data_IF_425095630162
#
_entry.id   IF_425095630162
#
_cell.length_a   1.000
_cell.length_b   1.000
_cell.length_c   1.000
_cell.angle_alpha   90.00
_cell.angle_beta   90.00
_cell.angle_gamma   90.00
#
_symmetry.space_group_name_H-M   'P 1'
#
loop_
_entity.id
_entity.type
_entity.pdbx_description
1 polymer ?
#
# COMPACT_ATOMS: atom_id res chain seq x y z
N UNK A 1 81.11 -66.03 11.82
CA UNK A 1 81.32 -64.97 11.73
C UNK A 1 81.37 -64.09 10.39
N UNK A 2 81.38 -65.21 9.63
CA UNK A 2 81.53 -64.71 8.05
C UNK A 2 79.91 -64.17 7.74
N UNK A 3 79.08 -64.65 8.00
CA UNK A 3 77.42 -64.73 7.12
C UNK A 3 77.16 -63.66 8.21
N UNK A 4 77.68 -62.80 9.31
CA UNK A 4 77.32 -61.67 10.10
C UNK A 4 77.92 -60.41 9.27
N UNK A 5 78.86 -60.48 8.81
CA UNK A 5 79.69 -59.39 7.81
C UNK A 5 79.04 -59.46 6.58
N UNK A 6 78.78 -60.33 6.12
CA UNK A 6 77.97 -60.15 5.09
C UNK A 6 76.31 -58.97 5.05
N UNK A 7 75.69 -59.61 6.10
CA UNK A 7 74.39 -59.01 6.55
C UNK A 7 74.88 -57.90 7.24
N UNK A 8 75.83 -57.57 7.80
CA UNK A 8 76.21 -56.37 7.73
C UNK A 8 76.41 -55.35 6.47
N UNK A 9 77.57 -55.37 5.96
CA UNK A 9 77.47 -55.11 4.82
C UNK A 9 76.24 -54.78 3.61
N UNK A 10 75.43 -55.50 4.03
CA UNK A 10 74.32 -55.05 2.63
C UNK A 10 73.01 -53.73 4.12
N UNK A 11 72.99 -54.35 4.94
CA UNK A 11 72.48 -53.10 5.56
C UNK A 11 73.53 -51.72 5.62
N UNK A 12 74.44 -51.67 5.72
CA UNK A 12 75.14 -50.86 5.27
C UNK A 12 74.81 -49.82 4.22
N UNK A 13 74.77 -51.28 2.95
CA UNK A 13 74.45 -50.52 1.94
C UNK A 13 72.86 -50.06 0.98
N UNK A 14 72.26 -50.73 1.97
CA UNK A 14 70.63 -50.56 1.93
C UNK A 14 70.39 -49.05 3.00
N UNK A 15 71.20 -48.70 3.64
CA UNK A 15 71.04 -47.58 4.82
C UNK A 15 72.16 -46.29 3.66
N UNK A 16 72.68 -46.36 3.03
CA UNK A 16 73.69 -45.66 2.14
C UNK A 16 72.73 -45.49 1.05
N UNK A 17 71.84 -46.05 0.87
CA UNK A 17 70.69 -45.36 -0.50
C UNK A 17 69.75 -44.72 0.20
N UNK A 18 69.47 -45.11 1.16
CA UNK A 18 68.13 -44.97 2.14
C UNK A 18 68.64 -43.07 2.02
N UNK A 19 69.69 -43.10 3.16
CA UNK A 19 70.49 -41.87 3.20
C UNK A 19 70.70 -40.77 1.82
N UNK A 20 71.26 -41.42 0.56
CA UNK A 20 71.09 -40.50 -0.67
C UNK A 20 69.51 -40.29 -0.73
N UNK A 21 69.04 -41.33 -0.70
CA UNK A 21 67.50 -41.13 -1.36
C UNK A 21 66.59 -39.52 -0.71
N UNK A 22 67.28 -39.59 0.70
CA UNK A 22 66.49 -38.85 2.10
C UNK A 22 67.20 -37.30 1.12
N UNK A 23 68.67 -37.61 0.79
CA UNK A 23 69.90 -36.29 1.16
C UNK A 23 68.56 -35.75 -0.40
N UNK A 24 68.68 -36.31 -1.54
CA UNK A 24 68.52 -35.78 -2.86
C UNK A 24 66.70 -35.37 -2.46
N UNK A 25 65.81 -35.26 -1.63
CA UNK A 25 64.26 -35.13 -1.22
C UNK A 25 64.83 -33.88 -0.20
N UNK A 26 65.54 -33.74 0.52
CA UNK A 26 65.71 -32.57 1.59
C UNK A 26 66.16 -31.35 0.43
N UNK A 27 67.50 -31.75 -0.40
CA UNK A 27 67.89 -30.87 -1.36
C UNK A 27 66.94 -29.93 -2.55
N UNK A 28 65.44 -30.78 -2.72
CA UNK A 28 64.73 -30.37 -3.25
C UNK A 28 63.49 -29.79 -2.68
N UNK A 29 63.38 -30.08 -1.26
CA UNK A 29 62.68 -29.26 -0.71
C UNK A 29 63.15 -27.80 -0.06
N UNK A 30 64.80 -27.90 0.06
CA UNK A 30 65.51 -26.78 0.49
C UNK A 30 65.54 -25.47 -0.35
N UNK A 31 65.59 -25.93 -1.24
CA UNK A 31 65.30 -25.37 -3.07
C UNK A 31 64.08 -24.40 -3.35
N UNK A 32 63.05 -25.59 -3.08
CA UNK A 32 61.86 -24.85 -2.92
C UNK A 32 61.38 -24.02 -2.17
N UNK A 33 62.03 -23.84 -0.65
CA UNK A 33 61.63 -22.58 0.33
C UNK A 33 62.46 -21.86 -0.21
N UNK A 34 63.84 -22.12 -0.82
CA UNK A 34 64.76 -20.90 -0.96
C UNK A 34 63.98 -19.78 -2.31
N UNK A 35 63.59 -20.73 -3.12
CA UNK A 35 63.28 -20.11 -4.30
C UNK A 35 61.60 -19.26 -3.70
N UNK A 36 60.40 -19.36 -2.81
CA UNK A 36 59.38 -19.37 -2.72
C UNK A 36 59.92 -17.72 -1.36
N UNK A 37 61.12 -18.23 -1.04
CA UNK A 37 61.32 -16.55 -0.03
C UNK A 37 62.28 -15.70 -0.73
N UNK A 38 62.74 -16.26 -2.35
CA UNK A 38 63.00 -15.02 -2.78
C UNK A 38 62.15 -14.13 -3.50
N UNK A 39 60.86 -15.54 -4.04
CA UNK A 39 59.96 -14.32 -4.73
C UNK A 39 58.97 -13.89 -3.85
N UNK A 40 58.83 -14.51 -2.15
CA UNK A 40 58.04 -13.26 -1.16
C UNK A 40 58.75 -11.98 -1.16
N UNK A 41 60.44 -12.11 -1.41
CA UNK A 41 61.10 -10.27 -0.91
C UNK A 41 60.84 -9.61 -2.04
N UNK A 42 60.98 -10.09 -3.31
CA UNK A 42 60.77 -9.68 -4.75
C UNK A 42 59.51 -9.24 -4.65
N UNK A 43 58.29 -9.51 -4.53
CA UNK A 43 56.68 -8.90 -4.69
C UNK A 43 56.73 -8.03 -3.39
N UNK A 44 57.05 -8.15 -1.96
CA UNK A 44 57.09 -7.11 -0.83
C UNK A 44 58.15 -5.83 -1.40
N UNK A 45 58.91 -6.19 -1.78
CA UNK A 45 59.73 -4.96 -2.49
C UNK A 45 59.34 -4.05 -3.46
N UNK A 46 58.95 -5.23 -4.49
CA UNK A 46 57.63 -4.29 -5.93
C UNK A 46 56.30 -4.03 -4.96
N UNK A 47 55.81 -4.25 -3.53
CA UNK A 47 54.66 -3.85 -2.75
C UNK A 47 55.16 -2.32 -2.48
N UNK A 48 56.47 -2.06 -1.69
CA UNK A 48 56.56 -1.18 -0.79
C UNK A 48 57.28 -0.02 -1.86
N UNK A 49 57.95 -0.62 -3.32
CA UNK A 49 58.14 0.76 -3.94
C UNK A 49 56.62 0.83 -4.75
N UNK A 50 55.72 0.46 -5.01
CA UNK A 50 54.31 0.82 -5.11
C UNK A 50 53.92 1.78 -4.48
N UNK A 51 53.83 1.75 -3.17
CA UNK A 51 53.57 2.63 -2.17
C UNK A 51 54.36 3.27 -2.17
N UNK A 52 55.38 3.85 -2.45
CA UNK A 52 56.46 4.92 -2.60
C UNK A 52 55.97 5.85 -3.66
N UNK A 53 56.04 5.34 -4.84
CA UNK A 53 56.27 5.99 -6.18
C UNK A 53 55.06 6.80 -7.09
N UNK A 54 53.78 6.21 -6.54
CA UNK A 54 52.24 7.34 -7.28
C UNK A 54 51.78 8.08 -6.53
N UNK A 55 51.70 8.90 -7.65
CA UNK A 55 50.99 10.03 -6.65
C UNK A 55 49.61 10.18 -7.07
N UNK A 56 49.00 10.98 -6.71
CA UNK A 56 46.98 10.23 -6.82
C UNK A 56 46.82 10.76 -7.99
N UNK A 57 46.18 10.29 -9.24
CA UNK A 57 45.09 10.15 -10.24
C UNK A 57 44.83 9.01 -11.08
N UNK A 58 43.36 8.75 -10.64
CA UNK A 58 42.31 8.23 -11.03
C UNK A 58 43.10 6.54 -10.60
N UNK A 59 42.43 6.20 -10.30
CA UNK A 59 41.45 4.27 -10.08
C UNK A 59 39.98 4.14 -9.90
N UNK A 60 39.34 3.76 -10.96
CA UNK A 60 37.97 3.61 -10.05
C UNK A 60 37.86 2.33 -10.87
N UNK A 61 37.96 1.20 -10.33
CA UNK A 61 37.04 0.10 -10.04
C UNK A 61 37.14 -1.79 -9.41
N UNK A 62 36.00 -1.87 -8.78
CA UNK A 62 35.98 -3.08 -8.42
C UNK A 62 37.20 -4.30 -7.89
N UNK A 63 37.63 -4.41 -7.25
CA UNK A 63 37.98 -5.37 -6.56
C UNK A 63 38.06 -6.42 -5.04
N UNK A 64 38.00 -6.89 -5.38
CA UNK A 64 37.27 -8.30 -4.33
C UNK A 64 38.36 -8.81 -3.07
N UNK A 65 38.29 -7.76 -2.02
CA UNK A 65 39.07 -8.43 -0.95
C UNK A 65 38.88 -9.30 -0.05
N UNK A 66 38.02 -9.84 -0.81
CA UNK A 66 37.01 -11.48 -0.28
C UNK A 66 38.47 -12.49 -0.79
N UNK A 67 39.23 -12.26 -1.15
CA UNK A 67 39.94 -13.27 -1.70
C UNK A 67 41.59 -13.63 -0.98
N UNK A 68 42.10 -12.45 -0.18
CA UNK A 68 42.98 -12.50 0.48
C UNK A 68 42.99 -13.04 1.77
N UNK A 69 42.63 -14.36 1.89
CA UNK A 69 43.13 -14.48 3.78
C UNK A 69 44.47 -14.93 3.53
N UNK A 70 44.53 -14.81 5.15
CA UNK A 70 46.24 -15.34 5.65
C UNK A 70 46.42 -16.78 5.48
N UNK A 71 45.49 -17.55 5.43
CA UNK A 71 45.74 -19.17 4.78
C UNK A 71 46.21 -19.22 3.23
N UNK A 72 46.04 -18.32 2.46
CA UNK A 72 46.11 -18.57 0.93
C UNK A 72 47.76 -17.99 0.69
N UNK A 73 48.40 -17.18 1.48
CA UNK A 73 50.04 -16.89 1.67
C UNK A 73 51.04 -17.61 2.63
N UNK A 74 50.71 -19.09 2.29
CA UNK A 74 51.31 -19.40 3.49
C UNK A 74 52.12 -20.71 2.44
N UNK A 75 53.30 -21.65 3.53
CA UNK A 75 54.31 -22.61 2.63
C UNK A 75 53.53 -23.59 2.17
N UNK A 76 52.14 -24.23 2.71
CA UNK A 76 51.61 -25.36 2.17
C UNK A 76 50.90 -25.27 0.80
N UNK A 77 50.11 -23.83 0.85
CA UNK A 77 49.42 -23.96 -0.57
C UNK A 77 50.26 -23.18 -1.81
N UNK A 78 51.87 -23.05 -1.22
CA UNK A 78 52.74 -23.30 -2.00
C UNK A 78 53.55 -24.28 -2.75
N UNK A 79 53.49 -25.18 -1.78
CA UNK A 79 53.54 -27.13 -1.83
C UNK A 79 52.37 -27.47 -2.53
N UNK A 80 51.28 -26.99 -2.24
CA UNK A 80 50.38 -28.28 -2.80
C UNK A 80 49.09 -27.51 -4.35
N UNK A 81 49.74 -26.40 -4.08
CA UNK A 81 49.06 -25.02 -5.51
C UNK A 81 50.30 -24.24 -5.97
N UNK A 82 51.48 -24.29 -6.34
CA UNK A 82 52.43 -23.02 -6.75
C UNK A 82 51.65 -22.08 -7.49
N UNK A 83 50.77 -22.44 -8.61
CA UNK A 83 49.88 -21.18 -9.39
C UNK A 83 48.89 -20.77 -8.31
N UNK A 84 48.37 -21.37 -7.49
CA UNK A 84 47.25 -20.41 -6.33
C UNK A 84 48.37 -19.20 -5.66
N UNK A 85 49.21 -19.40 -5.50
CA UNK A 85 50.36 -18.71 -4.47
C UNK A 85 50.80 -17.55 -5.44
N UNK A 86 51.30 -18.39 -6.65
CA UNK A 86 51.88 -17.12 -7.18
C UNK A 86 50.41 -15.48 -7.90
N UNK A 87 49.10 -16.50 -8.09
CA UNK A 87 47.94 -15.31 -8.35
C UNK A 87 47.45 -14.62 -7.61
N UNK A 88 47.88 -15.22 -5.77
CA UNK A 88 47.49 -14.79 -4.41
C UNK A 88 48.79 -13.56 -3.97
N UNK A 89 50.12 -14.04 -4.61
CA UNK A 89 51.34 -12.63 -4.37
C UNK A 89 51.01 -11.89 -5.51
N UNK A 90 50.80 -12.10 -6.56
CA UNK A 90 50.87 -10.92 -7.84
C UNK A 90 49.50 -9.76 -6.75
N UNK A 91 48.61 -10.61 -6.14
CA UNK A 91 47.13 -9.69 -5.70
C UNK A 91 47.84 -8.97 -4.65
N UNK A 92 48.60 -8.74 -4.28
CA UNK A 92 49.42 -7.93 -2.80
C UNK A 92 49.77 -6.57 -3.24
N UNK A 93 50.43 -6.47 -4.78
CA UNK A 93 50.94 -5.42 -5.49
C UNK A 93 50.01 -4.74 -6.01
N UNK A 94 48.49 -5.41 -6.34
CA UNK A 94 46.85 -4.96 -6.60
C UNK A 94 46.39 -4.18 -5.60
N UNK A 95 46.83 -4.93 -4.16
CA UNK A 95 45.30 -4.40 -2.86
C UNK A 95 46.78 -3.02 -2.78
N UNK A 96 48.01 -3.40 -3.12
CA UNK A 96 48.77 -2.01 -2.30
C UNK A 96 48.10 -0.43 -2.95
N UNK A 97 47.99 -0.95 -4.18
CA UNK A 97 47.97 0.34 -5.46
C UNK A 97 46.57 0.71 -5.07
N UNK A 98 45.28 -0.16 -4.96
CA UNK A 98 43.86 0.10 -4.39
C UNK A 98 43.85 1.16 -3.07
N UNK A 99 44.79 0.61 -1.84
CA UNK A 99 45.00 1.76 -0.82
C UNK A 99 45.30 2.70 -1.04
N UNK A 100 46.68 2.94 -2.09
CA UNK A 100 47.00 4.06 -1.99
C UNK A 100 46.07 4.72 -2.45
N UNK A 101 45.04 3.97 -3.47
CA UNK A 101 43.78 4.94 -4.24
C UNK A 101 42.95 5.47 -3.28
N UNK A 102 42.37 4.33 -2.50
CA UNK A 102 41.48 4.93 -1.42
C UNK A 102 42.08 6.12 -0.31
N UNK A 103 43.54 6.56 -0.03
CA UNK A 103 43.99 7.60 0.52
C UNK A 103 44.36 8.69 -0.19
N UNK A 104 44.67 8.78 -1.65
CA UNK A 104 44.33 10.00 -2.73
C UNK A 104 43.38 10.27 -2.35
N UNK A 105 41.90 9.56 -2.28
CA UNK A 105 40.54 9.75 -2.87
C UNK A 105 40.60 10.60 -1.52
N UNK A 106 40.73 10.21 -0.58
CA UNK A 106 40.56 10.75 0.84
C UNK A 106 41.18 11.65 1.03
N UNK A 107 42.62 11.83 0.65
CA UNK A 107 43.52 13.41 0.70
C UNK A 107 42.61 14.48 -0.39
N UNK A 108 42.00 14.06 -1.18
CA UNK A 108 40.92 14.74 -2.25
C UNK A 108 40.04 15.22 -1.85
N UNK A 109 39.05 14.40 -0.79
CA UNK A 109 37.82 14.75 -0.21
C UNK A 109 38.38 15.52 0.72
N UNK A 110 39.15 15.11 1.83
CA UNK A 110 39.47 16.38 2.85
C UNK A 110 39.82 17.41 2.33
N UNK A 111 41.14 17.52 0.85
CA UNK A 111 41.19 19.12 0.79
C UNK A 111 39.83 19.72 0.48
N UNK A 112 39.22 18.93 -0.12
CA UNK A 112 37.62 20.03 -0.29
C UNK A 112 36.95 20.70 0.11
N UNK A 113 36.73 19.31 1.25
CA UNK A 113 36.18 19.95 2.75
C UNK A 113 37.06 21.08 3.42
N UNK A 114 38.58 21.24 3.89
CA UNK A 114 39.40 22.18 3.89
C UNK A 114 38.63 23.60 2.91
N UNK A 115 38.90 23.58 1.80
CA UNK A 115 38.56 24.40 0.89
C UNK A 115 37.06 24.99 1.28
N UNK A 116 35.82 24.09 1.34
CA UNK A 116 34.78 24.44 1.73
C UNK A 116 34.61 25.25 3.52
N UNK A 117 35.83 24.75 4.15
CA UNK A 117 35.51 25.98 5.26
C UNK A 117 36.97 26.96 5.21
N UNK A 118 37.45 26.93 4.09
CA UNK A 118 38.78 28.04 4.01
C UNK A 118 39.64 28.02 5.19
N UNK A 119 39.80 26.94 5.41
CA UNK A 119 40.92 26.43 6.45
C UNK A 119 42.41 26.73 5.25
N UNK A 120 43.20 27.52 5.81
CA UNK A 120 44.22 27.74 5.00
C UNK A 120 45.63 27.30 6.48
N UNK A 121 46.92 26.74 5.06
CA UNK A 121 47.98 26.12 5.73
C UNK A 121 47.61 24.87 6.22
N UNK A 122 46.82 24.09 5.22
CA UNK A 122 46.97 22.32 5.05
C UNK A 122 47.88 22.08 3.81
N UNK A 123 49.30 22.67 3.70
CA UNK A 123 49.30 21.91 2.81
C UNK A 123 49.42 20.32 2.90
N UNK A 124 48.62 19.97 1.33
CA UNK A 124 48.87 18.89 0.85
C UNK A 124 48.59 17.60 2.05
N UNK A 125 47.95 17.76 2.97
CA UNK A 125 48.40 16.77 4.70
C UNK A 125 48.66 14.89 4.23
N UNK A 126 50.14 14.89 3.91
CA UNK A 126 51.32 14.23 3.69
C UNK A 126 50.88 13.01 4.69
N UNK A 127 49.88 12.47 4.59
CA UNK A 127 49.41 11.43 5.68
C UNK A 127 50.41 10.43 5.62
N UNK A 128 51.51 10.86 5.03
CA UNK A 128 53.15 9.56 5.36
C UNK A 128 54.15 10.12 6.78
N UNK A 129 53.63 11.40 6.93
CA UNK A 129 54.32 11.93 8.48
C UNK A 129 53.72 12.16 9.23
N UNK A 130 54.28 11.17 11.00
CA UNK A 130 53.50 10.57 11.65
C UNK A 130 53.78 11.99 12.90
N UNK A 131 54.12 12.73 12.43
CA UNK A 131 54.44 14.22 13.66
C UNK A 131 53.11 15.31 13.51
N UNK A 132 52.24 14.64 12.32
CA UNK A 132 51.08 15.29 12.13
C UNK A 132 50.29 15.18 13.05
N UNK A 133 50.19 14.42 13.61
CA UNK A 133 48.82 13.29 14.95
C UNK A 133 48.68 14.22 15.72
N UNK A 134 49.75 15.32 16.26
CA UNK A 134 49.24 16.01 17.63
C UNK A 134 49.26 17.53 17.02
N UNK A 135 49.32 17.67 15.78
CA UNK A 135 48.85 19.02 14.64
C UNK A 135 47.03 18.88 14.66
N UNK A 136 46.98 18.33 13.49
CA UNK A 136 45.67 17.75 13.36
C UNK A 136 44.69 17.03 14.38
N UNK A 137 45.04 16.73 15.02
CA UNK A 137 44.17 16.97 16.60
C UNK A 137 43.87 17.73 16.79
N UNK A 138 44.62 19.47 16.93
CA UNK A 138 44.10 20.28 17.37
C UNK A 138 43.14 20.77 16.33
N UNK A 139 43.71 20.92 15.08
CA UNK A 139 42.59 21.69 14.10
C UNK A 139 41.34 21.02 14.11
N UNK A 140 41.18 19.07 14.41
CA UNK A 140 40.29 18.53 14.28
C UNK A 140 39.52 18.69 15.78
N UNK A 141 39.52 19.31 16.61
CA UNK A 141 39.10 19.64 17.81
C UNK A 141 38.13 20.99 17.56
N UNK A 142 39.06 22.32 17.14
CA UNK A 142 38.80 23.24 16.48
C UNK A 142 37.74 23.49 15.20
N UNK A 143 37.68 22.16 14.51
CA UNK A 143 36.61 22.15 13.21
C UNK A 143 35.51 20.94 13.89
N UNK A 144 35.58 20.42 14.90
CA UNK A 144 34.76 19.77 15.92
C UNK A 144 34.01 20.45 16.38
N UNK A 145 34.53 21.64 17.18
CA UNK A 145 33.72 22.47 17.89
C UNK A 145 32.90 23.45 17.09
N UNK A 146 33.54 23.41 16.04
CA UNK A 146 32.71 24.41 15.11
C UNK A 146 31.70 23.62 14.03
N UNK A 147 31.95 22.25 13.90
CA UNK A 147 30.70 21.71 13.56
C UNK A 147 29.44 21.35 14.70
N UNK A 148 29.87 21.04 15.90
CA UNK A 148 28.90 21.18 16.33
C UNK A 148 28.32 22.66 16.84
N UNK A 149 29.33 23.65 16.50
CA UNK A 149 28.45 25.00 16.92
C UNK A 149 27.29 24.72 15.77
N UNK A 150 27.71 24.73 14.60
CA UNK A 150 26.48 24.74 12.99
C UNK A 150 25.38 23.28 13.04
N UNK A 151 25.76 22.31 14.23
CA UNK A 151 24.73 21.15 14.69
C UNK A 151 23.73 22.26 15.56
N UNK A 152 24.38 22.65 16.61
CA UNK A 152 23.44 22.96 17.27
C UNK A 152 22.84 24.57 16.84
N UNK A 153 22.83 25.39 16.17
CA UNK A 153 22.85 26.27 16.06
C UNK A 153 21.34 25.83 14.69
N UNK A 154 21.62 24.93 13.80
CA UNK A 154 20.55 23.94 12.89
C UNK A 154 19.43 23.62 13.21
N UNK A 155 19.71 22.77 14.39
CA UNK A 155 18.72 22.13 15.70
C UNK A 155 18.18 23.20 16.49
N UNK A 156 18.80 24.69 16.63
CA UNK A 156 17.85 25.77 17.04
C UNK A 156 17.25 26.41 16.12
N UNK A 157 17.32 26.83 14.91
CA UNK A 157 16.89 26.99 13.65
C UNK A 157 15.37 25.90 13.30
N UNK A 158 15.57 24.92 13.52
CA UNK A 158 14.40 23.89 13.86
C UNK A 158 13.68 23.59 14.75
N UNK A 159 14.43 24.26 15.81
CA UNK A 159 13.13 24.36 17.15
C UNK A 159 12.53 25.32 16.96
N UNK A 160 13.09 26.49 16.41
CA UNK A 160 11.94 28.12 16.36
C UNK A 160 11.63 28.13 15.59
N UNK A 161 11.85 27.35 13.81
CA UNK A 161 11.17 27.22 12.87
C UNK A 161 9.55 25.96 13.77
N UNK A 162 9.54 24.78 13.89
CA UNK A 162 9.29 24.31 14.67
C UNK A 162 8.07 24.82 15.75
N UNK A 163 8.59 25.93 17.33
CA UNK A 163 8.16 26.47 17.54
C UNK A 163 6.91 27.86 17.17
N UNK A 164 7.24 28.39 15.82
CA UNK A 164 6.89 28.94 14.77
C UNK A 164 5.87 28.60 14.16
N UNK A 165 6.14 27.38 13.69
CA UNK A 165 4.82 26.31 12.93
C UNK A 165 3.79 25.49 14.16
N UNK A 166 4.33 25.59 15.26
CA UNK A 166 3.40 25.07 16.05
C UNK A 166 2.28 26.37 16.82
N UNK A 167 3.01 27.49 17.07
CA UNK A 167 1.91 28.96 17.02
C UNK A 167 1.33 29.02 15.91
N UNK A 168 1.10 28.40 14.77
CA UNK A 168 0.30 28.41 13.67
C UNK A 168 0.01 27.31 13.87
N UNK A 169 -1.48 27.10 14.68
CA UNK A 169 -2.48 25.76 14.61
C UNK A 169 -3.37 26.10 13.83
N UNK A 170 -3.62 25.51 12.81
CA UNK A 170 -4.54 25.87 11.70
C UNK A 170 -5.94 25.90 11.83
N UNK A 171 -6.13 24.89 12.98
CA UNK A 171 -7.35 24.28 13.47
C UNK A 171 -8.29 25.41 13.95
N UNK A 172 -7.47 26.08 15.06
CA UNK A 172 -8.21 26.95 16.00
C UNK A 172 -7.47 28.43 15.43
N UNK A 173 -7.01 28.95 14.42
CA UNK A 173 -6.48 29.74 13.56
C UNK A 173 -7.58 30.63 12.35
N UNK A 174 -8.43 29.42 11.23
CA UNK A 174 -9.41 29.67 10.41
C UNK A 174 -10.54 30.19 10.90
N UNK A 175 -10.81 30.24 12.32
CA UNK A 175 -12.30 30.70 12.72
C UNK A 175 -11.61 31.90 12.87
N UNK A 176 -10.79 32.60 13.55
CA UNK A 176 -10.17 33.61 13.79
C UNK A 176 -9.31 34.44 12.86
N UNK A 177 -9.01 34.30 11.36
CA UNK A 177 -8.86 35.26 10.30
C UNK A 177 -9.98 35.60 9.90
N UNK A 178 -10.82 35.96 10.40
CA UNK A 178 -11.97 36.00 9.78
C UNK A 178 -12.38 37.55 8.87
N UNK A 179 -11.13 38.63 9.38
CA UNK A 179 -11.22 39.62 9.05
C UNK A 179 -9.42 39.98 8.25
N UNK A 180 -9.18 41.06 7.17
CA UNK A 180 -8.17 41.26 6.59
C UNK A 180 -7.21 41.61 7.85
N UNK A 181 -7.51 41.98 9.28
CA UNK A 181 -6.51 42.73 10.14
C UNK A 181 -5.82 41.58 10.90
N UNK A 182 -6.17 40.53 11.21
CA UNK A 182 -5.90 39.49 11.94
C UNK A 182 -4.89 38.73 10.92
N UNK A 183 -5.27 38.82 9.14
CA UNK A 183 -4.65 37.92 8.96
C UNK A 183 -3.26 39.09 8.61
N UNK A 184 -3.35 40.11 8.53
CA UNK A 184 -2.42 40.84 8.73
C UNK A 184 -1.46 41.00 9.68
N UNK A 185 -2.06 41.25 10.66
CA UNK A 185 -0.55 40.99 12.25
C UNK A 185 -0.18 39.82 12.29
N UNK A 186 -0.57 38.84 11.79
CA UNK A 186 -0.02 37.18 12.19
C UNK A 186 0.74 37.17 10.23
N UNK A 187 0.38 37.96 9.57
CA UNK A 187 2.02 37.93 8.24
C UNK A 187 2.93 39.09 8.90
N UNK A 188 2.57 40.24 9.69
CA UNK A 188 3.49 40.97 10.12
C UNK A 188 4.85 40.29 11.47
N UNK A 189 3.98 39.16 11.93
CA UNK A 189 4.60 38.73 13.28
C UNK A 189 5.65 37.54 12.75
N UNK A 190 5.17 37.02 11.47
CA UNK A 190 5.88 35.85 10.97
C UNK A 190 7.22 36.72 10.33
N UNK A 191 6.98 38.32 9.44
CA UNK A 191 7.75 38.54 8.93
C UNK A 191 8.70 39.47 9.99
N UNK A 192 8.47 39.68 10.75
CA UNK A 192 9.03 39.90 12.24
C UNK A 192 10.03 39.27 12.78
N UNK A 193 9.67 37.55 12.56
CA UNK A 193 10.49 36.85 13.16
C UNK A 193 11.65 35.99 11.79
N UNK A 194 11.17 35.96 10.37
CA UNK A 194 12.16 36.52 9.63
C UNK A 194 13.61 37.18 9.73
N UNK A 195 12.85 38.14 9.95
CA UNK A 195 14.09 39.69 10.02
C UNK A 195 14.50 39.61 11.27
N UNK A 196 14.26 38.65 12.51
CA UNK A 196 15.02 38.52 13.83
C UNK A 196 16.30 37.05 13.24
N UNK A 197 15.89 36.33 12.67
CA UNK A 197 16.31 35.29 11.91
C UNK A 197 17.85 35.51 10.52
N UNK A 198 17.30 36.53 10.25
CA UNK A 198 17.96 37.35 9.53
C UNK A 198 19.17 38.58 10.10
N UNK A 199 19.06 39.09 10.92
CA UNK A 199 19.89 39.77 11.97
C UNK A 199 20.78 38.69 12.49
N UNK A 200 20.17 38.13 13.25
CA UNK A 200 21.33 37.00 13.59
C UNK A 200 22.07 36.14 12.69
N UNK A 201 22.09 35.91 11.18
CA UNK A 201 22.86 35.73 10.29
C UNK A 201 23.54 36.75 9.91
N UNK A 202 23.35 37.70 10.23
CA UNK A 202 24.31 39.22 10.06
C UNK A 202 25.24 39.45 11.06
N UNK A 203 24.86 39.30 12.44
CA UNK A 203 25.98 38.99 13.48
C UNK A 203 26.72 37.84 13.30
N UNK A 204 26.15 36.73 12.96
CA UNK A 204 27.29 35.76 12.66
C UNK A 204 28.16 35.66 12.11
N UNK A 205 27.67 36.13 10.42
CA UNK A 205 28.55 36.65 9.32
C UNK A 205 29.39 37.84 10.04
N UNK A 206 29.36 38.71 10.52
CA UNK A 206 30.21 39.59 11.55
C UNK A 206 31.36 38.80 12.47
N UNK A 207 30.63 37.68 13.02
CA UNK A 207 31.93 37.24 14.23
C UNK A 207 32.32 36.22 13.11
N UNK A 208 31.98 35.42 12.11
CA UNK A 208 33.30 34.80 11.19
C UNK A 208 34.17 35.98 10.80
N UNK A 209 33.94 37.20 10.16
CA UNK A 209 34.89 38.51 9.46
C UNK A 209 36.02 38.45 10.59
N UNK A 210 35.37 38.93 11.59
CA UNK A 210 36.50 39.22 13.06
C UNK A 210 36.95 38.07 12.85
N UNK A 211 36.73 36.62 12.76
CA UNK A 211 37.64 35.45 13.37
C UNK A 211 38.61 35.72 11.97
N UNK A 212 38.33 36.13 11.30
CA UNK A 212 38.88 35.67 9.94
C UNK A 212 39.85 36.89 9.97
N UNK A 213 39.48 37.84 10.80
CA UNK A 213 40.11 39.36 10.64
C UNK A 213 41.27 39.17 12.06
N UNK A 214 41.02 38.36 12.71
CA UNK A 214 42.12 38.34 13.50
C UNK A 214 43.22 36.94 13.30
N UNK A 215 42.89 36.25 12.49
CA UNK A 215 44.02 35.05 12.29
C UNK A 215 44.77 35.39 11.48
N UNK A 216 45.00 37.13 10.89
CA UNK A 216 46.27 37.52 10.95
C UNK A 216 46.56 38.07 9.24
N UNK A 217 45.61 38.94 8.73
CA UNK A 217 45.81 39.85 7.74
C UNK A 217 46.50 38.58 6.26
N UNK A 218 45.04 38.19 5.83
CA UNK A 218 45.14 37.93 4.32
C UNK A 218 44.83 39.08 3.68
N UNK A 219 45.55 39.96 3.44
CA UNK A 219 45.18 41.01 2.51
C UNK A 219 45.84 40.41 0.81
N UNK A 220 45.13 39.13 0.41
CA UNK A 220 45.33 38.93 -0.90
C UNK A 220 44.14 38.30 -1.43
N UNK A 221 43.04 37.70 -0.58
CA UNK A 221 41.84 37.40 -1.37
C UNK A 221 41.68 38.29 -2.21
N UNK A 222 41.88 38.24 -3.57
CA UNK A 222 41.16 38.92 -4.58
C UNK A 222 40.04 38.05 -4.93
N UNK A 223 39.22 37.78 -3.96
CA UNK A 223 38.32 37.28 -4.15
C UNK A 223 37.46 38.57 -5.23
N UNK A 224 37.18 38.83 -6.31
CA UNK A 224 36.86 39.76 -7.06
C UNK A 224 35.43 39.74 -6.26
N UNK A 225 34.66 41.22 -5.75
CA UNK A 225 34.11 41.63 -5.48
C UNK A 225 32.78 40.96 -6.23
N UNK A 226 32.91 40.77 -7.40
CA UNK A 226 32.19 40.43 -8.97
C UNK A 226 31.90 38.48 -8.64
N UNK A 227 32.89 38.04 -8.02
CA UNK A 227 32.70 36.50 -8.04
C UNK A 227 31.60 35.99 -6.62
N UNK A 228 31.77 37.00 -5.63
CA UNK A 228 31.17 36.85 -4.56
C UNK A 228 29.65 37.68 -4.77
N UNK A 229 29.33 38.01 -5.34
CA UNK A 229 27.77 38.42 -6.18
C UNK A 229 27.34 37.47 -7.28
N UNK A 230 28.06 37.17 -7.95
CA UNK A 230 28.27 36.00 -9.05
C UNK A 230 26.79 34.83 -8.15
N UNK A 231 27.89 34.74 -7.33
CA UNK A 231 27.59 33.41 -6.21
C UNK A 231 25.90 33.62 -5.51
N UNK A 232 26.32 35.11 -4.96
CA UNK A 232 24.88 35.56 -4.46
C UNK A 232 23.59 35.35 -5.09
N UNK A 233 23.76 36.27 -6.29
CA UNK A 233 22.99 36.21 -7.51
C UNK A 233 22.53 34.93 -7.76
N UNK A 234 23.22 33.86 -8.02
CA UNK A 234 22.82 32.70 -7.91
C UNK A 234 21.95 32.29 -6.99
N UNK A 235 22.68 32.13 -5.78
CA UNK A 235 21.90 31.50 -4.06
C UNK A 235 20.10 32.82 -4.34
N UNK A 236 20.56 33.78 -4.85
CA UNK A 236 19.24 34.69 -5.02
C UNK A 236 17.97 34.00 -5.87
N UNK A 237 18.41 33.43 -7.09
CA UNK A 237 17.85 32.93 -7.71
C UNK A 237 17.56 31.96 -7.45
N UNK A 238 18.29 30.43 -6.59
CA UNK A 238 17.41 29.62 -6.56
C UNK A 238 17.13 29.84 -5.09
N UNK A 239 16.74 30.87 -4.62
CA UNK A 239 15.71 30.87 -3.02
C UNK A 239 14.27 31.73 -4.14
N UNK A 240 14.34 32.15 -4.90
CA UNK A 240 13.22 32.99 -5.97
C UNK A 240 12.79 31.82 -6.80
N UNK A 241 13.06 30.62 -6.99
CA UNK A 241 12.71 29.65 -7.83
C UNK A 241 12.14 28.77 -6.52
N UNK A 242 12.51 28.54 -5.84
CA UNK A 242 12.27 28.07 -4.19
C UNK A 242 10.71 28.47 -3.98
N UNK A 243 10.85 29.83 -4.20
CA UNK A 243 9.72 30.87 -3.54
C UNK A 243 8.46 30.34 -4.31
N UNK A 244 8.55 30.36 -5.76
CA UNK A 244 7.97 30.81 -6.37
C UNK A 244 6.82 29.05 -7.12
N UNK A 245 7.48 27.92 -6.62
CA UNK A 245 7.47 26.47 -6.21
C UNK A 245 6.63 26.04 -5.41
N UNK A 246 7.07 27.20 -3.96
CA UNK A 246 6.55 27.07 -2.97
C UNK A 246 4.77 28.03 -2.78
N UNK A 247 5.15 28.84 -3.25
CA UNK A 247 3.34 29.31 -3.90
C UNK A 247 2.57 28.88 -4.54
N UNK A 248 3.07 27.92 -5.87
CA UNK A 248 2.01 26.55 -6.75
C UNK A 248 1.95 26.11 -5.34
N UNK A 249 2.17 25.37 -4.44
CA UNK A 249 1.94 24.12 -3.95
C UNK A 249 1.41 24.67 -2.82
N UNK A 250 1.27 25.56 -2.37
CA UNK A 250 0.07 26.50 -1.49
C UNK A 250 -0.95 27.10 -2.28
N UNK A 251 -1.02 27.22 -3.76
CA UNK A 251 -2.28 27.48 -4.17
C UNK A 251 -3.12 25.86 -4.97
N UNK A 252 -2.43 24.99 -4.60
CA UNK A 252 -2.46 23.32 -5.01
C UNK A 252 -3.22 23.18 -3.92
N UNK A 253 -2.87 23.53 -2.44
CA UNK A 253 -3.60 23.06 -1.23
C UNK A 253 -4.53 23.83 -1.09
N UNK A 254 -4.95 25.33 -1.76
CA UNK A 254 -6.28 25.98 -1.47
C UNK A 254 -6.98 25.08 -1.67
N UNK A 255 -6.94 24.80 -3.63
CA UNK A 255 -7.36 24.19 -4.34
C UNK A 255 -8.26 22.30 -3.80
N UNK A 256 -7.13 22.50 -3.30
CA UNK A 256 -7.83 20.73 -2.68
C UNK A 256 -8.30 21.07 -1.13
N UNK A 257 -8.52 22.22 -1.16
CA UNK A 257 -9.46 22.46 0.55
C UNK A 257 -10.57 22.90 -0.25
N UNK A 258 -10.71 23.77 -0.87
CA UNK A 258 -11.86 24.25 -1.76
C UNK A 258 -12.55 22.27 -2.40
N UNK A 259 -12.19 21.86 -2.99
CA UNK A 259 -12.15 20.17 -3.60
C UNK A 259 -12.73 19.40 -2.57
N UNK A 260 -12.19 19.70 -0.92
CA UNK A 260 -12.66 18.94 0.13
C UNK A 260 -14.23 19.50 0.87
N UNK A 261 -13.96 20.96 0.93
CA UNK A 261 -15.46 21.35 1.10
C UNK A 261 -16.57 20.60 0.44
N UNK A 262 -16.24 20.81 -0.92
CA UNK A 262 -17.37 20.19 -2.12
C UNK A 262 -17.99 19.17 -1.53
N UNK A 263 -16.77 18.43 -1.45
CA UNK A 263 -16.88 17.21 -1.42
C UNK A 263 -17.73 16.57 -0.02
N UNK A 264 -17.67 17.13 0.85
CA UNK A 264 -17.75 17.48 2.39
C UNK A 264 -19.75 17.94 2.04
N UNK A 265 -20.18 18.90 1.48
CA UNK A 265 -21.02 19.39 0.88
C UNK A 265 -22.05 17.97 0.13
N UNK A 266 -21.56 17.24 -0.71
CA UNK A 266 -21.71 16.49 -1.50
C UNK A 266 -22.46 15.15 -0.28
N UNK A 267 -21.67 14.92 0.22
CA UNK A 267 -21.99 13.97 1.32
C UNK A 267 -22.78 14.24 1.96
N UNK A 268 -22.99 15.70 3.26
CA UNK A 268 -23.87 15.51 3.90
C UNK A 268 -25.53 15.20 2.79
N UNK A 269 -25.39 16.15 1.33
CA UNK A 269 -26.17 16.08 0.61
C UNK A 269 -26.94 14.52 0.57
N UNK A 270 -25.74 13.86 0.19
CA UNK A 270 -26.04 12.31 -0.26
C UNK A 270 -26.59 11.36 1.31
N UNK A 271 -26.02 11.89 2.19
CA UNK A 271 -26.69 11.62 3.63
C UNK A 271 -28.15 11.61 4.12
N UNK A 272 -28.56 12.77 3.53
CA UNK A 272 -29.70 13.71 3.67
C UNK A 272 -30.91 12.73 2.88
N UNK A 273 -30.54 12.28 1.37
CA UNK A 273 -30.85 11.70 0.21
C UNK A 273 -31.43 10.54 1.12
N UNK A 274 -30.46 9.91 1.24
CA UNK A 274 -30.53 8.53 1.99
C UNK A 274 -31.40 8.61 2.64
N UNK A 275 -31.08 9.11 4.20
CA UNK A 275 -31.95 8.99 4.71
C UNK A 275 -33.73 9.56 4.52
N UNK A 276 -34.02 9.92 3.63
CA UNK A 276 -35.20 10.11 3.22
C UNK A 276 -35.88 8.72 2.44
N UNK A 277 -34.93 8.36 1.29
CA UNK A 277 -35.14 7.21 0.86
C UNK A 277 -35.79 6.01 1.91
N UNK A 278 -34.48 6.26 3.17
CA UNK A 278 -35.37 5.09 4.27
C UNK A 278 -36.10 5.15 4.42
N UNK A 279 -36.73 6.57 4.96
CA UNK A 279 -37.99 6.96 5.87
C UNK A 279 -39.37 6.39 4.37
N UNK A 280 -39.00 6.66 2.57
CA UNK A 280 -39.80 6.18 2.05
C UNK A 280 -39.94 4.63 2.24
N UNK A 281 -39.25 4.31 1.91
CA UNK A 281 -39.27 2.37 2.25
C UNK A 281 -39.63 1.51 3.71
N UNK A 282 -39.73 2.51 4.36
CA UNK A 282 -40.20 1.79 5.92
C UNK A 282 -41.49 2.59 5.70
N UNK A 283 -41.64 3.26 5.14
CA UNK A 283 -43.42 3.91 4.67
C UNK A 283 -44.02 2.89 3.61
N UNK A 284 -43.84 2.30 2.58
CA UNK A 284 -43.95 1.31 1.60
C UNK A 284 -43.95 0.13 2.38
N UNK A 285 -43.25 -0.52 3.37
CA UNK A 285 -43.33 -1.74 3.92
C UNK A 285 -44.48 -1.62 4.90
N UNK A 286 -44.78 -0.67 5.57
CA UNK A 286 -45.93 -0.16 6.78
C UNK A 286 -47.37 -0.75 5.44
N UNK A 287 -47.67 0.07 4.46
CA UNK A 287 -48.25 -0.17 3.12
C UNK A 287 -48.48 -1.31 3.30
N UNK A 288 -47.08 -2.11 2.58
CA UNK A 288 -47.49 -3.40 2.40
C UNK A 288 -47.90 -4.38 2.93
N UNK A 289 -47.32 -4.24 4.70
CA UNK A 289 -47.86 -5.60 5.73
C UNK A 289 -49.70 -4.44 5.80
N UNK A 290 -50.01 -3.76 5.31
CA UNK A 290 -51.63 -3.24 5.69
C UNK A 290 -51.94 -3.86 4.54
N UNK A 291 -52.17 -3.81 3.36
CA UNK A 291 -52.65 -4.50 2.05
C UNK A 291 -52.62 -5.74 2.20
N UNK A 292 -51.48 -6.50 3.05
CA UNK A 292 -51.54 -8.41 3.19
C UNK A 292 -52.34 -8.52 4.54
N UNK A 293 -52.95 -7.86 5.06
CA UNK A 293 -53.65 -7.94 5.68
C UNK A 293 -54.88 -7.87 5.31
N UNK A 294 -55.08 -6.93 4.59
CA UNK A 294 -56.63 -6.76 3.83
C UNK A 294 -56.81 -7.84 2.68
N UNK A 295 -55.63 -8.49 2.42
CA UNK A 295 -56.19 -10.08 1.30
C UNK A 295 -56.05 -10.96 2.23
N UNK A 296 -55.25 -10.99 3.34
CA UNK A 296 -55.65 -12.18 4.42
C UNK A 296 -57.31 -12.18 4.84
N UNK A 297 -57.84 -10.68 5.53
CA UNK A 297 -59.37 -10.72 5.45
C UNK A 297 -60.02 -11.27 4.40
N UNK A 298 -60.14 -10.89 3.09
CA UNK A 298 -60.73 -11.45 2.09
C UNK A 298 -60.56 -12.42 1.68
N UNK A 299 -59.51 -13.17 1.84
CA UNK A 299 -59.23 -14.59 1.17
C UNK A 299 -59.84 -15.26 2.66
N UNK A 300 -60.24 -14.97 3.68
CA UNK A 300 -60.65 -15.62 5.18
C UNK A 300 -62.82 -15.38 4.76
N UNK A 301 -62.75 -14.12 4.49
CA UNK A 301 -63.80 -14.01 3.80
C UNK A 301 -64.35 -15.23 2.72
N UNK A 302 -63.48 -15.10 1.65
CA UNK A 302 -63.88 -15.96 0.12
C UNK A 302 -63.70 -17.33 0.72
N UNK A 303 -62.94 -18.01 1.78
CA UNK A 303 -63.43 -19.72 2.00
C UNK A 303 -64.44 -19.45 2.90
N UNK A 304 -65.02 -18.53 3.68
CA UNK A 304 -66.35 -18.71 3.68
C UNK A 304 -67.09 -18.71 3.07
N UNK A 305 -67.45 -17.86 1.97
CA UNK A 305 -68.45 -18.22 0.75
C UNK A 305 -68.32 -19.02 -0.54
N UNK A 306 -66.89 -19.71 -0.25
CA UNK A 306 -66.40 -20.82 -1.18
C UNK A 306 -66.00 -22.43 -0.46
N UNK A 307 -66.54 -22.09 0.35
CA UNK A 307 -66.54 -23.33 1.28
C UNK A 307 -67.32 -24.70 0.24
N UNK A 308 -66.94 -25.50 -0.35
CA UNK A 308 -67.93 -26.51 -0.91
C UNK A 308 -68.89 -26.97 0.07
N UNK A 309 -69.82 -26.93 -0.72
CA UNK A 309 -71.33 -26.98 0.30
C UNK A 309 -71.52 -28.22 1.23
N UNK A 310 -71.55 -27.96 2.68
CA UNK A 310 -71.25 -28.80 3.13
C UNK A 310 -71.35 -30.64 2.81
N UNK A 311 -70.08 -30.98 3.23
CA UNK A 311 -70.00 -32.19 2.78
C UNK A 311 -71.02 -33.53 3.83
N UNK A 312 -72.33 -32.64 3.97
CA UNK A 312 -73.15 -33.84 4.81
C UNK A 312 -73.66 -34.70 3.73
N UNK A 313 -74.43 -35.99 4.28
CA UNK A 313 -75.55 -35.99 3.66
C UNK A 313 -75.89 -35.68 3.04
N UNK A 314 -76.37 -35.69 1.46
CA UNK A 314 -77.10 -34.91 0.88
C UNK A 314 -79.17 -35.49 1.25
N UNK A 315 -79.47 -34.44 1.77
CA UNK A 315 -80.91 -34.27 2.22
C UNK A 315 -81.52 -34.72 1.05
N UNK A 316 -82.60 -35.60 1.12
CA UNK A 316 -83.43 -36.67 0.26
C UNK A 316 -84.69 -36.30 -0.11
N UNK A 317 -84.50 -34.22 0.78
CA UNK A 317 -85.84 -33.61 0.85
C UNK A 317 -86.19 -33.18 -0.27
N UNK A 318 -87.27 -33.04 -0.85
CA UNK A 318 -87.64 -32.60 -2.24
C UNK A 318 -87.42 -31.53 -2.37
N UNK A 319 -86.39 -30.64 -3.26
CA UNK A 319 -86.40 -29.33 -3.41
C UNK A 319 -87.00 -28.71 -4.60
N UNK A 320 -87.73 -27.53 -4.45
CA UNK A 320 -88.77 -26.78 -5.05
C UNK A 320 -88.25 -25.21 -5.15
N UNK A 321 -87.72 -25.06 -6.60
CA UNK A 321 -87.29 -23.39 -6.95
C UNK A 321 -87.97 -23.54 -7.89
N UNK A 322 -87.06 -22.02 -8.68
CA UNK A 322 -87.22 -21.39 -9.88
C UNK A 322 -86.66 -20.79 -10.82
N UNK A 323 -86.38 -20.65 -12.25
CA UNK A 323 -85.55 -19.97 -12.99
C UNK A 323 -85.59 -18.68 -12.88
N UNK A 324 -83.86 -18.30 -11.74
CA UNK A 324 -84.55 -16.45 -12.06
C UNK A 324 -83.66 -15.52 -13.26
N UNK A 325 -82.87 -16.47 -13.72
CA UNK A 325 -82.18 -15.84 -15.29
C UNK A 325 -81.77 -17.04 -15.79
N UNK A 326 -81.74 -16.66 -17.34
CA UNK A 326 -80.78 -17.34 -18.37
C UNK A 326 -80.37 -16.47 -19.07
N UNK A 327 -79.66 -17.20 -19.88
CA UNK A 327 -78.04 -16.94 -21.22
C UNK A 327 -77.59 -17.76 -21.70
N UNK A 328 -78.71 -17.76 -22.68
CA UNK A 328 -79.29 -18.51 -24.09
C UNK A 328 -77.53 -18.51 -24.95
N UNK A 329 -76.74 -17.41 -24.75
CA UNK A 329 -75.69 -17.84 -25.49
C UNK A 329 -74.87 -18.79 -24.69
N UNK A 330 -74.54 -18.99 -23.43
CA UNK A 330 -73.74 -19.64 -22.62
C UNK A 330 -73.99 -21.02 -22.22
N UNK A 331 -75.80 -21.03 -22.75
CA UNK A 331 -76.75 -22.61 -21.73
C UNK A 331 -76.25 -22.33 -20.34
N UNK A 332 -76.51 -21.40 -19.52
CA UNK A 332 -76.54 -21.90 -18.10
C UNK A 332 -77.93 -20.96 -17.63
N UNK A 333 -78.30 -21.00 -16.65
CA UNK A 333 -79.85 -21.05 -15.98
C UNK A 333 -78.85 -20.25 -14.35
N UNK A 334 -79.76 -19.48 -13.88
CA UNK A 334 -79.53 -18.85 -12.63
C UNK A 334 -80.55 -19.28 -11.52
N UNK A 335 -80.89 -20.45 -10.63
CA UNK A 335 -81.94 -21.09 -9.66
C UNK A 335 -81.95 -19.79 -8.40
N UNK A 336 -82.76 -19.74 -7.98
CA UNK A 336 -83.04 -19.37 -6.42
C UNK A 336 -83.26 -20.30 -5.67
N UNK A 337 -81.78 -21.13 -5.91
CA UNK A 337 -81.45 -22.37 -4.82
C UNK A 337 -79.72 -21.99 -4.61
N UNK A 338 -80.25 -21.61 -3.18
CA UNK A 338 -78.21 -21.63 -2.91
C UNK A 338 -77.93 -22.57 -1.50
N UNK A 339 -76.82 -22.10 -1.31
CA UNK A 339 -75.93 -22.92 -0.35
C UNK A 339 -77.00 -23.03 0.95
N UNK A 340 -78.09 -22.09 1.08
CA UNK A 340 -78.69 -22.17 2.35
C UNK A 340 -79.76 -23.37 2.06
N UNK A 341 -80.15 -24.00 1.10
CA UNK A 341 -81.09 -25.50 0.73
C UNK A 341 -80.30 -26.47 0.68
N UNK A 342 -78.85 -25.99 0.69
CA UNK A 342 -77.84 -27.25 0.88
C UNK A 342 -77.78 -28.32 -0.33
N UNK A 343 -77.88 -27.65 -1.44
CA UNK A 343 -77.24 -28.89 -3.01
C UNK A 343 -76.24 -28.52 -3.34
N UNK A 344 -76.21 -30.01 -3.25
CA UNK A 344 -74.16 -29.78 -3.91
C UNK A 344 -73.94 -29.51 -5.44
N UNK A 345 -73.05 -29.52 -4.82
CA UNK A 345 -72.29 -28.86 -6.91
C UNK A 345 -72.61 -30.40 -7.50
N UNK A 346 -73.00 -29.93 -9.03
CA UNK A 346 -72.97 -31.37 -10.27
C UNK A 346 -74.21 -32.04 -9.86
N UNK A 347 -75.02 -31.63 -8.77
CA UNK A 347 -76.38 -31.80 -8.84
C UNK A 347 -77.22 -31.42 -10.03
N UNK A 348 -77.86 -33.41 -10.64
CA UNK A 348 -79.03 -32.81 -11.77
C UNK A 348 -79.88 -32.62 -11.03
N UNK A 349 -80.77 -31.23 -11.82
CA UNK A 349 -82.06 -30.88 -11.57
C UNK A 349 -83.05 -30.99 -12.82
N UNK A 350 -84.79 -31.10 -12.74
CA UNK A 350 -85.41 -31.33 -13.56
C UNK A 350 -86.14 -30.00 -13.76
N UNK A 351 -86.24 -29.29 -14.94
CA UNK A 351 -86.95 -28.11 -14.93
C UNK A 351 -88.35 -28.17 -15.74
N UNK A 352 -89.30 -27.80 -15.29
CA UNK A 352 -90.51 -28.27 -15.47
C UNK A 352 -91.95 -26.94 -15.50
N UNK A 353 -92.25 -26.88 -16.78
CA UNK A 353 -93.39 -25.55 -16.43
C UNK A 353 -94.68 -26.59 -16.47
N UNK A 354 -95.38 -25.88 -15.70
CA UNK A 354 -97.09 -26.70 -15.06
C UNK A 354 -96.49 -28.00 -15.10
N UNK A 355 -97.33 -28.79 -15.41
CA UNK A 355 -96.88 -30.41 -15.49
C UNK A 355 -95.63 -30.99 -16.82
N UNK A 356 -95.17 -29.96 -17.69
CA UNK A 356 -94.73 -30.47 -18.65
C UNK A 356 -93.02 -30.63 -18.09
N UNK A 357 -92.12 -31.83 -18.55
CA UNK A 357 -90.46 -31.94 -18.80
C UNK A 357 -90.24 -30.65 -19.83
N UNK A 358 -89.38 -29.62 -18.89
CA UNK A 358 -88.48 -28.91 -20.56
C UNK A 358 -87.46 -29.46 -20.68
N UNK A 359 -86.31 -29.36 -19.28
CA UNK A 359 -84.79 -29.94 -19.72
C UNK A 359 -84.31 -30.53 -18.43
N UNK A 360 -83.24 -30.67 -18.49
CA UNK A 360 -82.19 -30.87 -17.37
C UNK A 360 -81.49 -30.25 -17.42
N UNK A 361 -81.05 -29.59 -16.04
CA UNK A 361 -79.87 -28.88 -14.99
C UNK A 361 -78.74 -29.14 -14.59
N UNK A 362 -77.48 -28.98 -14.76
CA UNK A 362 -76.36 -29.25 -13.87
C UNK A 362 -75.65 -28.50 -13.51
N UNK A 363 -75.89 -28.24 -11.72
CA UNK A 363 -75.44 -27.17 -11.03
C UNK A 363 -73.95 -27.09 -10.87
N UNK A 364 -73.66 -26.22 -11.56
CA UNK A 364 -71.93 -26.30 -11.98
C UNK A 364 -71.52 -25.03 -10.66
N UNK A 365 -72.29 -23.94 -10.06
CA UNK A 365 -71.11 -22.83 -9.34
C UNK A 365 -72.61 -22.46 -8.04
N UNK A 366 -72.54 -22.61 -7.02
CA UNK A 366 -73.86 -22.59 -5.89
C UNK A 366 -72.78 -21.38 -4.60
N UNK A 367 -73.97 -20.48 -4.72
CA UNK A 367 -73.64 -19.12 -3.92
C UNK A 367 -74.52 -19.24 -2.98
N UNK A 368 -74.82 -18.19 -2.08
CA UNK A 368 -75.39 -18.10 -0.45
C UNK A 368 -76.62 -18.29 -0.95
N UNK A 369 -77.90 -17.67 -2.02
CA UNK A 369 -78.91 -18.02 -2.24
C UNK A 369 -79.32 -17.51 -3.46
N UNK A 370 -78.53 -18.42 -4.63
CA UNK A 370 -78.68 -18.84 -5.63
C UNK A 370 -76.95 -19.60 -6.08
N UNK A 371 -77.51 -20.28 -7.14
CA UNK A 371 -76.63 -21.05 -7.74
C UNK A 371 -76.81 -21.29 -9.54
N UNK A 372 -76.04 -21.46 -10.51
CA UNK A 372 -75.65 -21.42 -11.67
C UNK A 372 -75.53 -22.47 -11.77
N UNK A 373 -76.74 -23.45 -12.99
CA UNK A 373 -76.83 -24.24 -13.65
C UNK A 373 -76.24 -24.13 -15.26
N UNK A 374 -76.31 -25.64 -15.76
CA UNK A 374 -75.67 -25.56 -17.19
C UNK A 374 -77.15 -26.34 -17.67
N UNK A 375 -77.22 -26.02 -18.63
CA UNK A 375 -78.70 -26.91 -19.72
C UNK A 375 -77.93 -27.77 -20.23
N UNK A 376 -78.33 -29.18 -19.86
CA UNK A 376 -77.79 -30.70 -20.31
C UNK A 376 -78.74 -30.75 -21.99
N UNK A 377 -78.30 -30.76 -22.79
CA UNK A 377 -78.57 -30.00 -24.11
C UNK A 377 -79.24 -31.50 -24.60
N UNK A 378 -78.52 -32.31 -24.25
CA UNK A 378 -78.75 -34.17 -24.38
C UNK A 378 -80.95 -34.91 -24.32
N UNK A 379 -81.12 -33.83 -23.58
CA UNK A 379 -82.25 -33.87 -22.02
C UNK A 379 -83.19 -33.08 -22.70
N UNK A 380 -83.27 -32.24 -23.26
CA UNK A 380 -84.47 -30.84 -23.71
C UNK A 380 -85.07 -30.79 -24.72
N UNK A 381 -86.48 -31.05 -24.17
CA UNK A 381 -87.33 -31.51 -24.94
C UNK A 381 -88.06 -29.81 -25.61
N UNK A 382 -87.71 -28.71 -24.72
CA UNK A 382 -87.68 -27.19 -25.12
C UNK A 382 -87.02 -26.20 -24.48
N UNK A 383 -87.12 -24.90 -24.63
CA UNK A 383 -86.36 -23.94 -23.82
C UNK A 383 -87.03 -23.33 -22.53
N UNK A 384 -86.29 -23.24 -21.60
CA UNK A 384 -86.66 -23.03 -20.15
C UNK A 384 -86.71 -21.57 -20.35
N UNK A 385 -87.38 -20.97 -19.44
CA UNK A 385 -87.57 -19.39 -19.31
C UNK A 385 -87.72 -18.98 -18.14
N UNK A 386 -87.63 -17.41 -17.73
CA UNK A 386 -87.30 -17.36 -15.95
C UNK A 386 -88.91 -17.45 -15.76
N UNK A 387 -88.69 -18.00 -14.00
CA UNK A 387 -90.06 -18.56 -13.77
C UNK A 387 -90.69 -20.34 -13.64
N UNK A 388 -89.82 -20.74 -14.59
CA UNK A 388 -90.32 -22.16 -14.85
C UNK A 388 -89.72 -22.85 -13.63
N UNK A 389 -90.17 -23.90 -13.10
CA UNK A 389 -89.82 -24.76 -11.97
C UNK A 389 -89.07 -25.49 -11.73
N UNK A 390 -88.23 -25.24 -10.94
CA UNK A 390 -86.95 -26.40 -10.77
C UNK A 390 -86.67 -27.39 -9.78
N UNK A 391 -87.38 -28.74 -9.68
CA UNK A 391 -87.38 -29.45 -8.98
C UNK A 391 -86.13 -31.12 -9.16
N UNK A 392 -86.00 -31.14 -7.92
CA UNK A 392 -85.37 -32.22 -7.50
C UNK A 392 -86.03 -34.16 -7.68
N UNK A 393 -85.56 -34.52 -8.81
CA UNK A 393 -86.53 -36.06 -8.87
C UNK A 393 -85.21 -37.14 -8.50
N UNK A 394 -85.01 -38.15 -7.30
CA UNK A 394 -84.59 -38.65 -7.22
C UNK A 394 -84.34 -39.96 -8.00
N UNK A 395 -82.76 -40.35 -8.45
CA UNK A 395 -83.59 -41.47 -9.51
C UNK A 395 -83.85 -42.77 -9.23
N UNK A 396 -84.88 -42.97 -9.23
CA UNK A 396 -85.24 -44.86 -8.54
C UNK A 396 -87.20 -44.22 -8.19
N UNK A 397 -87.41 -43.52 -8.11
CA UNK A 397 -88.76 -43.22 -7.42
C UNK A 397 -89.93 -43.67 -8.41
#
# INVERSE_FOLDING_TARGET
MANFNRILNVLIVILATVALFFGTKLFKQRELVKNNRDKLAEEVAKTIDELKTVSPKNVTDKYGAEKLNKSSLNLQTYLHDPAAYDANLSGLSSLAKHVHSQRGELSEHISRVNDIFGLEDIEQIDLHDSALTSGAEGYFSTMQESMKKVNDRDEHLVEKLSETILKFKPEESIENIRDAESYQNMSADVLGEIDSMQSFNGKYRDLIKATISKLGGVERMKVSPEDVIATKDAAIERYKKSLENLMTQVKQVDNLKAENTDLKDNLAKKEKDLISSHAEIVKNETSLKGKDKEIADWKEKLAVCEGNGPEGPFSTTPFDGKITRIDYNYNYVVIDLGCDQKIPMNLTLTVARQQEYICQIKVTKIFKNYAVAEILTDMKKGSPIPEDRVVYLPAGS
#
